data_IF_282062414220
#
_entry.id   IF_282062414220
#
_cell.length_a   1.000
_cell.length_b   1.000
_cell.length_c   1.000
_cell.angle_alpha   90.00
_cell.angle_beta   90.00
_cell.angle_gamma   90.00
#
_symmetry.space_group_name_H-M   'P 1'
#
loop_
_entity.id
_entity.type
_entity.pdbx_description
1 polymer ?
#
# COMPACT_ATOMS: atom_id res chain seq x y z
N UNK A 1 -49.60 -4.09 -3.46
CA UNK A 1 -48.59 -2.93 -3.52
C UNK A 1 -47.97 -2.99 -2.35
N UNK A 2 -46.34 -3.90 -2.85
CA UNK A 2 -45.38 -3.84 -1.56
C UNK A 2 -44.32 -2.74 -1.72
N UNK A 3 -44.47 -1.74 -0.93
CA UNK A 3 -43.52 -0.94 -0.88
C UNK A 3 -41.99 -1.53 -1.29
N UNK A 4 -41.71 -1.18 -2.31
CA UNK A 4 -39.87 -1.16 -2.26
C UNK A 4 -39.06 -0.69 -1.60
N UNK A 5 -38.51 -1.66 -1.04
CA UNK A 5 -37.61 -0.86 0.50
C UNK A 5 -36.55 -0.14 -0.70
N UNK A 6 -36.70 1.57 -0.20
CA UNK A 6 -35.63 1.95 -1.21
C UNK A 6 -34.13 1.53 -0.20
N UNK A 7 -33.16 0.81 -1.07
CA UNK A 7 -31.95 0.68 -0.07
C UNK A 7 -31.54 1.80 0.79
N UNK A 8 -31.28 1.92 1.67
CA UNK A 8 -30.79 3.09 2.47
C UNK A 8 -29.11 2.77 1.85
N UNK A 9 -28.66 4.09 1.27
CA UNK A 9 -27.21 4.39 1.11
C UNK A 9 -26.55 4.15 2.13
N UNK A 10 -25.72 3.59 1.79
CA UNK A 10 -24.61 3.44 3.26
C UNK A 10 -23.70 4.67 3.20
N UNK A 11 -23.77 5.38 4.09
CA UNK A 11 -23.47 6.36 4.11
C UNK A 11 -21.42 6.75 3.34
N UNK A 12 -21.60 7.41 2.41
CA UNK A 12 -19.95 7.87 2.15
C UNK A 12 -18.99 8.49 3.62
N UNK A 13 -17.95 7.99 3.13
CA UNK A 13 -16.90 8.71 4.07
C UNK A 13 -16.44 9.45 3.60
N UNK A 14 -15.99 10.33 4.63
CA UNK A 14 -15.52 12.03 3.75
C UNK A 14 -13.80 12.23 3.14
N UNK A 15 -13.73 10.41 2.32
CA UNK A 15 -12.07 10.22 2.27
C UNK A 15 -11.76 10.43 0.75
N UNK A 16 -11.16 11.61 0.59
CA UNK A 16 -11.50 12.02 -1.15
C UNK A 16 -10.27 11.52 -1.30
N UNK A 17 -11.06 10.87 -2.80
CA UNK A 17 -10.19 9.97 -3.77
C UNK A 17 -9.30 10.32 -4.59
N UNK A 18 -7.67 10.23 -4.77
CA UNK A 18 -6.82 10.70 -6.37
C UNK A 18 -6.44 9.23 -6.64
N UNK A 19 -6.52 9.82 -7.88
CA UNK A 19 -5.64 8.18 -8.93
C UNK A 19 -4.48 8.60 -9.72
N UNK A 20 -3.62 8.20 -9.30
CA UNK A 20 -2.56 8.60 -10.70
C UNK A 20 -1.63 7.39 -11.54
N UNK A 21 -1.69 7.85 -12.59
CA UNK A 21 -0.99 6.28 -13.25
C UNK A 21 0.48 7.04 -13.04
N UNK A 22 0.82 5.78 -12.66
CA UNK A 22 2.73 5.52 -12.81
C UNK A 22 3.16 4.68 -13.46
N UNK A 23 4.62 4.62 -14.11
CA UNK A 23 5.49 3.10 -14.29
C UNK A 23 7.04 3.18 -13.75
N UNK A 24 6.72 2.11 -12.73
CA UNK A 24 7.37 1.74 -11.46
C UNK A 24 9.21 0.97 -12.44
N UNK A 25 8.90 0.35 -13.67
CA UNK A 25 9.55 0.32 -14.38
C UNK A 25 9.18 -0.25 -15.99
N UNK A 26 10.42 -0.83 -16.57
CA UNK A 26 9.80 -0.54 -17.85
C UNK A 26 8.73 -1.73 -18.26
N UNK A 27 7.50 -1.53 -19.07
CA UNK A 27 6.04 -1.74 -19.50
C UNK A 27 6.00 -2.30 -18.41
N UNK A 28 5.59 -1.59 -17.07
CA UNK A 28 5.00 -2.12 -16.07
C UNK A 28 3.93 -0.78 -15.65
N UNK A 29 2.77 -0.74 -15.22
CA UNK A 29 2.22 0.16 -15.21
C UNK A 29 1.04 0.02 -14.20
N UNK A 30 0.87 0.84 -13.29
CA UNK A 30 0.11 1.22 -11.68
C UNK A 30 -0.69 2.51 -11.69
N UNK A 31 -1.50 1.93 -11.23
CA UNK A 31 -2.73 3.02 -10.39
C UNK A 31 -1.97 3.74 -8.74
N UNK A 32 -1.77 4.24 -9.08
CA UNK A 32 -1.45 5.00 -7.22
C UNK A 32 -2.99 5.73 -6.72
N UNK A 33 -3.67 4.66 -5.57
CA UNK A 33 -4.94 5.27 -5.82
C UNK A 33 -4.05 6.04 -3.92
N UNK A 34 -5.41 7.30 -3.89
CA UNK A 34 -4.81 8.39 -2.48
C UNK A 34 -6.07 8.61 -2.05
N UNK A 35 -6.50 8.13 -0.78
CA UNK A 35 -7.71 8.43 -0.12
C UNK A 35 -7.25 9.87 1.32
N UNK A 36 -7.76 10.71 1.23
CA UNK A 36 -7.05 11.84 2.15
C UNK A 36 -8.51 12.17 3.44
N UNK A 37 -8.79 12.19 4.66
CA UNK A 37 -9.62 12.11 5.52
C UNK A 37 -10.02 14.49 5.02
N UNK A 38 -10.37 14.40 4.82
CA UNK A 38 -11.08 16.22 4.26
C UNK A 38 -12.40 16.27 5.24
N UNK A 39 -12.50 15.87 6.20
CA UNK A 39 -13.20 16.42 7.35
C UNK A 39 -12.28 16.64 8.05
N UNK A 40 -13.19 17.54 9.47
CA UNK A 40 -12.10 17.80 10.32
C UNK A 40 -12.26 17.33 11.62
N UNK A 41 -12.82 16.01 11.84
CA UNK A 41 -12.74 14.74 12.45
C UNK A 41 -11.95 13.79 12.12
N UNK A 42 -11.52 12.95 13.28
CA UNK A 42 -10.90 11.82 12.92
C UNK A 42 -12.03 10.66 12.01
N UNK A 43 -11.62 9.76 10.98
CA UNK A 43 -12.24 8.97 10.20
C UNK A 43 -11.72 7.57 10.25
N UNK A 44 -12.73 6.71 10.74
CA UNK A 44 -11.97 5.11 10.80
C UNK A 44 -12.71 4.38 9.54
N UNK A 45 -11.66 3.39 8.79
CA UNK A 45 -11.97 2.89 6.86
C UNK A 45 -11.73 1.45 7.58
N UNK A 46 -12.27 0.49 7.08
CA UNK A 46 -11.73 -0.96 7.06
C UNK A 46 -10.95 -0.99 5.39
N UNK A 47 -9.63 -1.42 6.36
CA UNK A 47 -8.79 -2.05 4.66
C UNK A 47 -9.63 -3.04 3.94
N UNK A 48 -10.84 -3.84 3.93
CA UNK A 48 -11.45 -4.46 3.31
C UNK A 48 -12.10 -3.15 2.17
N UNK A 49 -12.66 -2.31 2.88
CA UNK A 49 -13.47 -1.77 1.73
C UNK A 49 -12.15 -0.65 0.98
N UNK A 50 -10.91 -1.23 0.74
CA UNK A 50 -9.93 -0.25 0.54
C UNK A 50 -10.26 -0.49 -1.33
N UNK A 51 -9.56 0.64 -1.86
CA UNK A 51 -10.29 0.24 -3.97
C UNK A 51 -9.22 -0.71 -4.47
N UNK A 52 -7.86 -1.30 -3.91
CA UNK A 52 -7.02 -1.92 -3.78
C UNK A 52 -6.90 -3.30 -3.28
N UNK A 53 -7.80 -3.71 -2.56
CA UNK A 53 -8.28 -4.70 -2.09
C UNK A 53 -9.26 -5.13 -2.22
N UNK A 54 -10.09 -5.86 -3.25
CA UNK A 54 -11.55 -6.19 -3.47
C UNK A 54 -11.93 -7.11 -3.34
N UNK A 55 -12.64 -7.17 -2.14
CA UNK A 55 -12.96 -8.42 -1.47
C UNK A 55 -14.24 -9.08 -2.47
N UNK A 56 -15.05 -8.16 -3.29
CA UNK A 56 -15.74 -8.42 -3.29
C UNK A 56 -15.81 -8.23 -5.73
N UNK A 57 -14.94 -8.08 -6.23
CA UNK A 57 -14.91 -7.91 -7.46
C UNK A 57 -14.98 -6.08 -7.18
N UNK A 58 -14.86 -5.75 -7.13
CA UNK A 58 -15.27 -4.19 -6.96
C UNK A 58 -14.97 -3.79 -8.73
N UNK A 59 -15.60 -3.43 -9.56
CA UNK A 59 -15.64 -2.72 -10.45
C UNK A 59 -15.82 -1.26 -10.35
N UNK A 60 -15.12 -0.83 -10.11
CA UNK A 60 -14.65 1.09 -9.87
C UNK A 60 -13.72 1.49 -10.79
N UNK A 61 -12.68 0.58 -11.70
CA UNK A 61 -12.13 0.19 -12.58
C UNK A 61 -12.70 0.11 -14.01
N UNK A 62 -12.66 1.05 -14.71
CA UNK A 62 -12.95 0.50 -16.24
C UNK A 62 -12.14 0.72 -17.21
N UNK A 63 -11.96 -0.35 -18.15
CA UNK A 63 -10.66 -0.08 -19.13
C UNK A 63 -11.25 0.13 -20.69
N UNK A 64 -10.71 1.08 -21.95
CA UNK A 64 -11.19 0.59 -22.76
C UNK A 64 -10.29 1.02 -23.53
N UNK A 65 -10.02 0.40 -25.32
CA UNK A 65 -9.56 0.86 -26.58
C UNK A 65 -9.41 2.41 -26.41
N UNK A 66 -8.53 3.14 -27.28
CA UNK A 66 -8.77 4.32 -27.63
C UNK A 66 -9.01 4.05 -29.28
N UNK A 67 -9.74 2.92 -29.65
CA UNK A 67 -10.28 2.86 -31.47
C UNK A 67 -11.43 3.59 -31.23
N UNK A 68 -11.83 3.40 -32.83
CA UNK A 68 -13.22 4.40 -33.03
C UNK A 68 -14.28 3.96 -32.20
N UNK A 69 -14.25 2.74 -31.86
CA UNK A 69 -15.61 2.31 -30.83
C UNK A 69 -15.64 2.25 -29.35
N UNK A 70 -14.54 2.70 -28.92
CA UNK A 70 -14.06 3.18 -27.60
C UNK A 70 -13.97 1.67 -26.94
N UNK A 71 -13.68 0.05 -27.59
CA UNK A 71 -13.82 -1.42 -27.12
C UNK A 71 -13.80 -1.52 -26.10
N UNK A 72 -14.49 -2.01 -24.96
CA UNK A 72 -14.04 -2.30 -23.62
C UNK A 72 -13.27 -3.10 -23.39
N UNK A 73 -12.38 -3.81 -22.42
CA UNK A 73 -10.91 -4.44 -22.67
C UNK A 73 -11.33 -5.18 -20.98
N UNK A 74 -10.86 -6.91 -21.21
CA UNK A 74 -11.66 -7.50 -19.90
C UNK A 74 -10.58 -7.27 -19.15
N UNK A 75 -10.89 -7.25 -17.79
CA UNK A 75 -10.19 -6.66 -16.54
C UNK A 75 -10.18 -8.32 -15.93
N UNK A 76 -9.02 -8.86 -15.20
CA UNK A 76 -9.34 -9.87 -14.16
C UNK A 76 -9.95 -9.06 -12.61
N UNK A 77 -11.04 -9.36 -12.19
CA UNK A 77 -10.98 -8.71 -10.79
C UNK A 77 -10.13 -9.77 -9.90
N UNK A 78 -9.25 -8.99 -9.04
CA UNK A 78 -8.80 -10.38 -8.19
C UNK A 78 -9.98 -10.51 -7.00
N UNK A 79 -9.44 -11.79 -6.68
CA UNK A 79 -10.52 -12.85 -5.82
C UNK A 79 -9.56 -12.71 -4.13
N UNK A 80 -9.97 -12.06 -3.35
CA UNK A 80 -9.76 -12.16 -1.99
C UNK A 80 -10.36 -11.85 -0.96
N UNK A 81 -10.02 -12.57 0.14
CA UNK A 81 -10.08 -12.47 1.22
C UNK A 81 -9.58 -11.88 2.29
N UNK A 82 -9.64 -10.41 2.17
CA UNK A 82 -8.82 -9.77 3.37
C UNK A 82 -9.52 -9.40 4.80
N UNK A 83 -8.54 -9.53 5.67
CA UNK A 83 -9.46 -9.61 6.95
C UNK A 83 -9.91 -8.14 7.20
N UNK A 84 -10.79 -7.93 7.98
CA UNK A 84 -11.31 -6.95 8.73
C UNK A 84 -10.04 -6.28 9.41
N UNK A 85 -9.60 -4.87 9.36
CA UNK A 85 -8.95 -4.35 10.17
C UNK A 85 -9.46 -2.49 10.04
N UNK A 86 -9.61 -1.83 10.94
CA UNK A 86 -9.98 -0.67 10.81
C UNK A 86 -9.02 0.42 11.34
N UNK A 87 -8.61 1.40 10.50
CA UNK A 87 -7.33 2.04 10.14
C UNK A 87 -7.98 3.87 10.75
N UNK A 88 -7.69 3.87 11.41
CA UNK A 88 -8.24 5.56 11.74
C UNK A 88 -7.19 6.36 10.97
N UNK A 89 -7.85 7.49 10.15
CA UNK A 89 -7.09 8.79 10.09
C UNK A 89 -7.36 9.98 10.50
N UNK A 90 -6.62 10.70 10.74
CA UNK A 90 -6.82 12.22 11.24
C UNK A 90 -7.02 12.91 9.97
N UNK A 91 -7.49 14.39 10.50
CA UNK A 91 -7.56 15.44 9.44
C UNK A 91 -6.55 15.66 8.36
N UNK A 92 -6.86 15.68 7.29
CA UNK A 92 -5.60 15.34 6.02
C UNK A 92 -4.71 14.25 6.28
N UNK A 93 -5.25 13.39 6.72
CA UNK A 93 -4.18 12.68 6.62
C UNK A 93 -4.43 11.51 5.60
N UNK A 94 -3.49 10.55 5.03
CA UNK A 94 -3.72 10.14 3.74
C UNK A 94 -3.54 8.60 3.95
N UNK A 95 -4.18 7.74 3.03
CA UNK A 95 -4.00 6.20 3.05
C UNK A 95 -4.02 5.96 1.59
N UNK A 96 -3.03 5.54 1.42
CA UNK A 96 -2.21 5.07 -0.07
C UNK A 96 -1.97 3.49 -0.05
N UNK A 97 -2.11 2.92 -1.76
CA UNK A 97 -1.59 1.94 -2.57
C UNK A 97 -1.15 2.06 -3.98
N UNK A 98 -1.23 1.09 -4.40
CA UNK A 98 -0.70 0.85 -6.24
C UNK A 98 -1.88 -0.44 -6.48
N UNK A 99 -2.76 -0.15 -7.46
CA UNK A 99 -3.10 -1.36 -8.20
C UNK A 99 -2.56 -1.74 -9.29
N UNK A 100 -1.70 -2.73 -9.55
CA UNK A 100 -0.93 -3.30 -10.45
C UNK A 100 -1.52 -3.32 -11.63
N UNK A 101 -2.03 -2.62 -13.07
CA UNK A 101 -2.63 -3.21 -14.21
C UNK A 101 -2.16 -3.92 -14.95
N UNK A 102 -1.16 -5.06 -15.27
CA UNK A 102 -0.61 -5.30 -16.05
C UNK A 102 -1.24 -7.00 -15.88
N UNK A 103 -1.27 -7.24 -14.51
CA UNK A 103 -2.01 -8.68 -13.92
C UNK A 103 -3.53 -8.60 -13.85
N UNK A 104 -3.70 -7.30 -13.87
CA UNK A 104 -5.16 -6.47 -13.59
C UNK A 104 -6.07 -6.79 -15.10
N UNK A 105 -5.12 -6.66 -16.24
CA UNK A 105 -5.53 -6.60 -17.60
C UNK A 105 -4.52 -7.41 -18.45
N UNK A 106 -5.04 -8.55 -18.49
CA UNK A 106 -3.90 -8.97 -19.32
C UNK A 106 -3.33 -8.86 -20.75
N UNK A 107 -4.13 -8.41 -21.60
CA UNK A 107 -3.70 -7.61 -22.80
C UNK A 107 -3.69 -6.33 -22.82
N UNK A 108 -3.10 -5.61 -21.46
CA UNK A 108 -2.51 -4.13 -21.75
C UNK A 108 -1.72 -3.96 -22.35
N UNK A 109 -0.30 -4.61 -22.68
CA UNK A 109 0.70 -4.23 -23.34
C UNK A 109 0.54 -4.00 -24.77
N UNK A 110 -0.29 -4.68 -25.17
CA UNK A 110 -0.92 -5.13 -26.96
C UNK A 110 -2.19 -4.03 -27.13
N UNK A 111 -3.02 -3.71 -26.97
CA UNK A 111 -3.97 -3.21 -26.13
C UNK A 111 -3.65 -1.73 -26.52
N UNK A 112 -2.71 -1.44 -25.57
CA UNK A 112 -1.82 -0.11 -25.52
C UNK A 112 -0.57 0.10 -26.91
N UNK A 113 -0.21 -1.09 -27.54
CA UNK A 113 0.85 -1.22 -28.71
C UNK A 113 -0.52 -0.68 -30.18
N UNK A 114 -1.23 -1.79 -30.52
CA UNK A 114 -2.46 -1.64 -30.97
C UNK A 114 -3.40 0.06 -31.23
N UNK A 115 -4.35 0.22 -29.92
CA UNK A 115 -4.58 1.42 -29.78
C UNK A 115 -4.64 2.66 -28.84
N UNK A 116 -3.91 2.16 -27.70
CA UNK A 116 -4.13 3.04 -26.93
C UNK A 116 -5.41 2.27 -25.81
N UNK A 117 -5.23 3.19 -24.17
CA UNK A 117 -5.60 2.70 -23.44
C UNK A 117 -6.63 4.20 -22.96
N UNK A 118 -7.47 3.43 -22.42
CA UNK A 118 -8.28 4.89 -21.15
C UNK A 118 -8.34 4.40 -20.12
N UNK A 119 -8.57 4.15 -18.61
CA UNK A 119 -8.86 3.79 -17.56
C UNK A 119 -9.78 5.62 -17.24
N UNK A 120 -11.11 4.49 -16.72
CA UNK A 120 -11.88 5.38 -16.33
C UNK A 120 -12.93 4.92 -15.17
N UNK A 121 -13.17 5.90 -14.04
CA UNK A 121 -14.24 5.41 -12.94
C UNK A 121 -15.11 6.88 -12.58
N UNK A 122 -16.52 6.10 -12.05
CA UNK A 122 -17.41 6.94 -11.41
C UNK A 122 -17.00 8.07 -10.60
N UNK A 123 -17.19 9.37 -10.31
CA UNK A 123 -17.49 10.00 -9.29
C UNK A 123 -18.85 10.92 -8.61
N UNK A 124 -18.86 9.98 -7.21
CA UNK A 124 -18.17 9.03 -6.46
C UNK A 124 -18.23 8.08 -7.21
N UNK A 125 -17.54 6.75 -6.69
CA UNK A 125 -17.28 5.46 -7.39
C UNK A 125 -18.43 4.70 -6.85
N UNK A 126 -19.50 4.14 -7.97
CA UNK A 126 -20.56 3.35 -6.88
C UNK A 126 -20.42 2.03 -5.91
N UNK A 127 -19.15 1.62 -6.50
CA UNK A 127 -18.89 0.55 -5.64
C UNK A 127 -18.12 0.90 -4.26
N UNK A 128 -17.54 2.00 -4.18
CA UNK A 128 -16.76 2.38 -3.25
C UNK A 128 -17.43 2.99 -1.70
N UNK A 129 -16.62 3.03 -0.49
CA UNK A 129 -17.40 4.49 -0.01
C UNK A 129 -16.82 5.50 -0.06
N UNK A 130 -16.18 6.29 -0.45
CA UNK A 130 -15.60 7.57 -0.73
C UNK A 130 -15.88 8.57 -2.12
N UNK A 131 -15.57 9.45 -1.14
CA UNK A 131 -15.81 10.67 -2.56
C UNK A 131 -14.69 11.12 -3.22
N UNK A 132 -14.97 11.24 -4.48
CA UNK A 132 -13.64 11.85 -5.32
C UNK A 132 -13.07 13.63 -4.65
N UNK A 133 -11.68 13.38 -4.91
CA UNK A 133 -11.38 15.13 -4.93
C UNK A 133 -11.97 15.92 -5.86
N UNK A 134 -12.70 17.02 -5.34
CA UNK A 134 -12.68 18.09 -6.38
C UNK A 134 -11.74 18.70 -7.73
N UNK A 135 -11.78 18.70 -8.33
CA UNK A 135 -10.93 18.96 -9.50
C UNK A 135 -9.37 17.99 -9.88
N UNK A 136 -9.95 16.56 -9.54
CA UNK A 136 -9.44 15.20 -9.53
C UNK A 136 -9.43 14.75 -10.61
N UNK A 137 -8.93 14.55 -12.08
CA UNK A 137 -9.64 13.59 -13.25
C UNK A 137 -10.11 12.31 -12.80
N UNK A 138 -11.16 11.90 -13.33
CA UNK A 138 -11.67 10.60 -13.17
C UNK A 138 -11.57 9.51 -14.43
N UNK A 139 -10.34 9.89 -15.35
CA UNK A 139 -9.84 9.18 -16.79
C UNK A 139 -8.43 9.50 -16.38
N UNK A 140 -7.78 8.17 -17.25
CA UNK A 140 -6.36 8.51 -17.21
C UNK A 140 -6.24 7.50 -18.95
N UNK A 141 -5.06 8.11 -19.37
CA UNK A 141 -5.04 7.66 -20.61
C UNK A 141 -3.89 7.17 -20.85
N UNK A 142 -3.34 6.08 -21.30
CA UNK A 142 -2.50 5.83 -22.21
C UNK A 142 -2.02 5.62 -23.84
N UNK A 143 -1.30 6.42 -24.26
CA UNK A 143 -1.31 6.87 -25.92
C UNK A 143 -0.86 5.60 -26.59
N UNK A 144 -1.30 5.33 -27.68
CA UNK A 144 -0.99 4.42 -28.70
C UNK A 144 0.42 4.24 -28.63
N UNK A 145 0.88 3.29 -29.24
CA UNK A 145 2.09 2.93 -28.86
C UNK A 145 3.13 3.69 -27.90
N UNK A 146 2.80 3.52 -26.36
CA UNK A 146 3.60 4.56 -25.30
C UNK A 146 4.55 2.88 -25.08
N UNK A 147 6.12 3.73 -24.28
CA UNK A 147 7.05 3.27 -24.58
C UNK A 147 7.27 2.18 -23.09
N UNK A 148 6.56 2.85 -22.22
CA UNK A 148 6.44 2.34 -21.31
C UNK A 148 7.58 2.57 -19.88
N UNK A 149 8.64 3.82 -20.27
CA UNK A 149 9.39 3.84 -19.82
C UNK A 149 9.01 4.34 -18.57
N UNK A 150 9.62 4.29 -17.50
CA UNK A 150 9.84 4.58 -16.06
C UNK A 150 9.64 5.62 -16.06
N UNK A 151 9.15 5.91 -14.39
CA UNK A 151 8.84 7.51 -13.86
C UNK A 151 10.14 7.92 -13.39
N UNK A 152 10.65 8.93 -13.95
CA UNK A 152 12.04 9.41 -13.96
C UNK A 152 11.99 10.22 -12.61
N UNK A 153 12.92 9.49 -10.96
CA UNK A 153 12.73 10.65 -9.30
C UNK A 153 14.15 11.31 -9.36
N UNK A 154 14.28 12.31 -9.01
CA UNK A 154 15.36 12.54 -8.32
C UNK A 154 15.72 12.20 -7.08
N UNK A 155 16.74 11.31 -7.00
CA UNK A 155 16.78 10.76 -5.70
C UNK A 155 18.29 11.29 -5.07
N UNK A 156 18.57 12.20 -4.05
CA UNK A 156 19.43 11.97 -3.33
C UNK A 156 20.20 10.48 -2.93
N UNK A 157 21.21 10.07 -3.82
CA UNK A 157 21.73 8.46 -3.44
C UNK A 157 22.85 8.95 -1.97
N UNK A 158 23.28 10.08 -1.89
CA UNK A 158 24.18 10.07 -0.48
C UNK A 158 23.57 10.30 0.53
N UNK A 159 22.46 11.39 0.24
CA UNK A 159 21.50 11.49 1.77
C UNK A 159 20.56 10.02 1.63
N UNK A 160 20.34 9.21 1.08
CA UNK A 160 19.68 8.02 1.28
C UNK A 160 20.59 6.81 2.04
N UNK A 161 21.89 6.95 1.78
CA UNK A 161 22.67 6.22 2.24
C UNK A 161 23.29 6.33 3.69
N UNK A 162 22.97 7.37 3.89
CA UNK A 162 22.94 8.25 5.34
C UNK A 162 22.00 7.47 6.49
N UNK A 163 20.96 7.91 5.91
CA UNK A 163 19.03 7.09 6.46
C UNK A 163 19.29 6.04 6.24
N UNK A 164 19.78 5.16 5.62
CA UNK A 164 20.22 3.25 5.36
C UNK A 164 20.93 3.19 7.24
N UNK A 165 21.99 3.64 7.27
CA UNK A 165 22.71 3.30 7.83
C UNK A 165 22.17 3.52 9.47
N UNK A 166 21.60 5.07 9.63
CA UNK A 166 20.32 5.22 10.54
C UNK A 166 19.55 4.23 11.05
N UNK A 167 18.55 3.69 10.10
CA UNK A 167 17.60 2.46 10.42
C UNK A 167 17.85 1.60 10.42
N UNK A 168 19.50 1.01 10.12
CA UNK A 168 20.01 -0.15 10.02
C UNK A 168 19.36 -1.16 9.09
N UNK A 169 19.11 -0.59 7.82
CA UNK A 169 18.87 -1.28 6.63
C UNK A 169 19.79 -2.40 6.10
N UNK A 170 19.24 -3.67 6.41
CA UNK A 170 20.17 -4.61 5.69
C UNK A 170 19.71 -4.75 4.20
N UNK A 171 20.60 -4.68 3.27
CA UNK A 171 20.80 -4.56 1.65
C UNK A 171 20.39 -6.28 1.35
N UNK A 172 19.08 -6.10 0.79
CA UNK A 172 18.69 -7.54 0.34
C UNK A 172 17.96 -7.25 -1.33
N UNK A 173 17.87 -7.95 -2.36
CA UNK A 173 17.53 -7.98 -3.43
C UNK A 173 16.12 -6.81 -3.73
N UNK A 174 16.56 -5.82 -4.30
CA UNK A 174 15.32 -5.33 -4.72
C UNK A 174 14.32 -6.09 -5.23
N UNK A 175 12.57 -5.77 -4.88
CA UNK A 175 11.61 -6.05 -5.94
C UNK A 175 10.24 -5.72 -4.80
N UNK A 176 10.66 -5.28 -3.58
CA UNK A 176 9.69 -5.63 -2.36
C UNK A 176 9.58 -4.45 -1.93
N UNK A 177 8.33 -4.00 -1.13
CA UNK A 177 8.42 -2.73 -0.38
C UNK A 177 8.21 -3.00 0.93
N UNK A 178 9.02 -4.26 1.05
CA UNK A 178 9.23 -4.46 2.50
C UNK A 178 11.01 -3.84 2.79
N UNK A 179 11.26 -3.24 4.03
CA UNK A 179 12.95 -2.99 4.67
C UNK A 179 12.60 -4.31 5.47
N UNK A 180 14.08 -4.65 5.25
CA UNK A 180 14.80 -5.69 6.49
C UNK A 180 15.66 -4.41 7.35
N UNK A 181 15.32 -4.27 8.86
CA UNK A 181 16.28 -3.87 9.74
C UNK A 181 16.64 -5.08 10.54
N UNK A 182 18.37 -4.46 11.50
CA UNK A 182 18.73 -5.21 11.68
C UNK A 182 18.08 -4.58 13.34
N UNK A 183 17.78 -4.92 14.25
CA UNK A 183 17.16 -4.72 15.72
C UNK A 183 17.51 -5.72 16.55
N UNK A 184 17.57 -4.84 17.91
CA UNK A 184 17.85 -5.33 18.85
C UNK A 184 16.28 -5.95 19.65
N UNK A 185 16.40 -6.69 20.45
CA UNK A 185 14.96 -6.92 21.24
C UNK A 185 14.53 -6.05 22.02
N UNK A 186 15.38 -5.27 22.80
CA UNK A 186 15.27 -3.98 23.43
C UNK A 186 14.24 -2.96 22.90
N UNK A 187 14.88 -2.67 21.22
CA UNK A 187 14.10 -2.08 20.93
C UNK A 187 12.48 -2.05 20.27
N UNK A 188 12.04 -3.56 20.46
CA UNK A 188 10.64 -4.25 20.18
C UNK A 188 9.94 -3.82 21.39
N UNK A 189 10.44 -3.21 22.68
CA UNK A 189 9.67 -3.30 24.34
C UNK A 189 10.32 -2.02 24.38
N UNK A 190 10.60 -0.89 23.67
CA UNK A 190 10.75 0.28 24.35
C UNK A 190 10.31 1.34 22.77
N UNK A 191 8.56 1.80 23.52
CA UNK A 191 8.04 2.37 22.47
C UNK A 191 8.59 4.33 21.55
N UNK A 192 9.21 4.33 22.54
CA UNK A 192 9.64 5.65 22.52
C UNK A 192 10.65 5.46 21.24
N UNK A 193 11.43 4.57 21.18
CA UNK A 193 12.82 3.81 20.55
C UNK A 193 12.22 3.49 19.06
N UNK A 194 10.90 2.83 19.47
CA UNK A 194 10.54 1.81 17.79
C UNK A 194 9.84 3.44 17.65
N UNK A 195 9.04 4.00 17.96
CA UNK A 195 8.29 5.32 16.77
C UNK A 195 9.23 6.26 16.36
N UNK A 196 10.59 6.21 17.08
CA UNK A 196 11.45 7.05 16.66
C UNK A 196 12.01 6.38 15.55
N UNK A 197 12.38 5.18 15.78
CA UNK A 197 12.82 4.30 14.59
C UNK A 197 11.47 4.50 13.15
N UNK A 198 10.42 3.92 13.51
CA UNK A 198 9.67 4.31 12.03
C UNK A 198 9.70 5.52 11.53
N UNK A 199 9.42 6.23 12.42
CA UNK A 199 9.53 7.73 11.66
C UNK A 199 10.81 8.10 10.87
N UNK A 200 12.06 7.83 11.24
CA UNK A 200 13.25 7.77 10.73
C UNK A 200 12.94 6.81 9.48
N UNK A 201 12.24 5.36 9.33
CA UNK A 201 11.77 4.51 8.41
C UNK A 201 10.85 5.32 7.06
N UNK A 202 9.83 5.74 7.80
CA UNK A 202 9.03 6.70 7.10
C UNK A 202 9.72 8.09 6.31
N UNK A 203 10.30 8.68 6.78
CA UNK A 203 12.21 10.17 6.10
C UNK A 203 12.08 8.57 5.34
N UNK A 204 13.15 7.88 5.03
CA UNK A 204 13.81 7.25 4.44
C UNK A 204 13.28 6.85 3.20
N UNK A 205 11.66 6.22 3.49
CA UNK A 205 11.22 5.70 2.58
C UNK A 205 10.56 6.50 1.44
N UNK A 206 10.44 7.99 1.95
CA UNK A 206 9.46 9.11 0.89
C UNK A 206 10.51 9.88 0.25
N UNK A 207 11.98 9.63 0.75
CA UNK A 207 13.34 10.43 0.28
C UNK A 207 13.55 9.59 -0.80
N UNK A 208 13.87 8.01 -0.50
CA UNK A 208 14.69 7.30 -1.29
C UNK A 208 13.90 6.23 -2.07
N UNK A 209 12.71 6.18 -1.81
CA UNK A 209 11.76 5.35 -2.69
C UNK A 209 10.29 6.02 -3.40
N UNK A 210 10.50 7.22 -3.81
CA UNK A 210 9.57 7.68 -4.34
C UNK A 210 8.36 7.11 -4.98
N UNK A 211 8.85 5.64 -5.89
CA UNK A 211 7.68 5.61 -6.37
C UNK A 211 6.82 4.04 -4.87
N UNK A 212 7.11 4.06 -4.12
CA UNK A 212 6.59 3.86 -2.76
C UNK A 212 5.83 4.19 -2.42
N UNK A 213 4.38 4.24 -2.23
CA UNK A 213 3.25 4.60 -1.67
C UNK A 213 3.43 4.71 -0.47
N UNK A 214 2.60 5.62 0.72
CA UNK A 214 2.65 5.08 2.11
C UNK A 214 2.07 3.81 2.68
N UNK A 215 2.02 3.38 1.79
CA UNK A 215 2.15 1.33 1.97
C UNK A 215 3.38 0.60 1.82
N UNK A 216 3.79 0.96 2.87
CA UNK A 216 5.34 -0.43 3.10
C UNK A 216 5.26 -1.13 4.28
N UNK A 217 6.24 -2.01 4.39
CA UNK A 217 6.26 -2.77 5.41
C UNK A 217 7.88 -3.00 6.20
N UNK A 218 7.76 -3.28 7.26
CA UNK A 218 9.57 -3.52 7.88
C UNK A 218 9.46 -4.98 8.50
N UNK A 219 10.36 -5.60 8.45
CA UNK A 219 10.47 -6.69 9.21
C UNK A 219 12.18 -6.56 9.75
N UNK A 220 11.83 -6.72 11.14
CA UNK A 220 13.23 -6.70 12.20
C UNK A 220 13.50 -8.05 12.61
N UNK A 221 14.77 -7.88 12.31
CA UNK A 221 15.67 -9.38 12.16
C UNK A 221 17.29 -8.64 13.51
N UNK A 222 17.40 -10.27 14.65
CA UNK A 222 18.14 -10.03 14.97
C UNK A 222 19.65 -9.94 14.51
N UNK A 223 20.04 -10.85 13.71
CA UNK A 223 21.15 -11.24 12.38
C UNK A 223 20.48 -10.90 11.37
N UNK A 224 21.38 -10.61 10.17
CA UNK A 224 21.26 -10.37 8.66
C UNK A 224 21.56 -11.69 8.18
N UNK A 225 21.89 -12.50 8.43
CA UNK A 225 21.91 -13.42 7.63
C UNK A 225 20.18 -14.37 7.32
N UNK A 226 19.34 -13.87 8.01
CA UNK A 226 17.66 -14.36 8.45
C UNK A 226 16.98 -13.36 7.55
N UNK A 227 17.48 -11.85 6.43
CA UNK A 227 16.61 -10.93 6.31
C UNK A 227 16.51 -11.54 4.40
N UNK A 228 15.33 -11.54 4.22
CA UNK A 228 14.95 -11.92 2.53
C UNK A 228 13.30 -12.50 2.94
N UNK A 229 12.93 -12.85 1.64
CA UNK A 229 12.11 -13.67 2.11
C UNK A 229 11.99 -15.34 1.95
N UNK A 230 10.52 -15.44 2.59
CA UNK A 230 10.64 -17.57 2.80
C UNK A 230 11.30 -18.56 0.74
N UNK A 231 10.61 -17.18 0.18
CA UNK A 231 11.12 -18.55 -1.16
C UNK A 231 12.37 -18.16 -1.61
N UNK A 232 13.71 -17.77 -1.28
CA UNK A 232 14.78 -17.17 -1.35
C UNK A 232 16.10 -17.92 -1.10
N UNK A 233 16.92 -18.33 -2.02
CA UNK A 233 17.68 -18.81 -1.44
C UNK A 233 18.20 -19.99 0.30
N UNK A 234 19.53 -19.79 0.45
CA UNK A 234 19.03 -19.88 2.37
C UNK A 234 18.18 -19.92 3.05
N UNK A 235 17.54 -19.28 2.64
CA UNK A 235 15.95 -18.57 3.97
C UNK A 235 14.93 -20.12 3.71
N UNK A 236 14.92 -20.59 2.46
CA UNK A 236 13.84 -21.84 2.32
C UNK A 236 15.01 -22.56 3.94
N UNK A 237 16.13 -22.80 3.58
CA UNK A 237 16.61 -23.74 4.89
C UNK A 237 16.17 -23.42 6.00
N UNK A 238 16.53 -22.47 6.51
CA UNK A 238 15.99 -21.27 8.00
C UNK A 238 14.44 -21.82 8.30
N UNK A 239 13.79 -21.53 7.81
CA UNK A 239 12.44 -21.68 7.85
C UNK A 239 12.08 -22.92 7.91
N UNK A 240 12.47 -24.61 7.59
CA UNK A 240 11.82 -25.83 7.14
C UNK A 240 13.08 -25.63 8.75
N UNK A 241 13.87 -25.34 8.85
CA UNK A 241 14.74 -25.76 10.20
C UNK A 241 13.86 -24.82 11.96
N UNK A 242 13.22 -23.80 11.20
CA UNK A 242 12.28 -22.81 12.30
C UNK A 242 13.38 -21.98 12.92
N UNK A 243 14.56 -21.54 12.23
CA UNK A 243 15.29 -20.64 12.72
C UNK A 243 15.21 -19.17 12.15
N UNK A 244 14.22 -18.84 11.20
CA UNK A 244 14.42 -17.06 10.92
C UNK A 244 13.11 -16.75 11.60
N UNK A 245 12.12 -17.70 12.12
CA UNK A 245 11.05 -17.43 13.75
C UNK A 245 11.76 -17.37 14.79
N UNK A 246 12.69 -17.64 15.18
CA UNK A 246 14.02 -17.34 16.38
C UNK A 246 14.95 -15.78 15.70
N UNK A 247 14.84 -15.34 14.72
CA UNK A 247 15.55 -14.23 14.22
C UNK A 247 14.44 -13.11 14.26
N UNK A 248 13.43 -13.33 13.33
CA UNK A 248 12.40 -12.14 13.24
C UNK A 248 11.49 -12.11 14.99
N UNK A 249 12.23 -10.62 15.03
CA UNK A 249 11.47 -10.73 16.06
C UNK A 249 10.31 -9.38 16.39
N UNK A 250 10.07 -9.23 15.03
CA UNK A 250 8.70 -8.59 14.46
C UNK A 250 8.62 -7.50 13.36
N UNK A 251 7.20 -7.31 12.79
CA UNK A 251 7.43 -6.75 11.55
C UNK A 251 6.37 -5.70 11.90
N UNK A 252 5.86 -4.73 11.12
CA UNK A 252 5.34 -3.43 11.10
C UNK A 252 4.63 -3.41 9.83
N UNK A 253 3.55 -3.26 9.96
CA UNK A 253 2.96 -2.54 8.68
C UNK A 253 2.22 -1.14 8.30
N UNK A 254 3.03 -0.08 8.02
CA UNK A 254 2.21 1.17 7.43
C UNK A 254 0.94 1.56 6.96
N UNK A 255 0.42 0.53 6.09
CA UNK A 255 -0.84 0.01 5.79
C UNK A 255 -2.17 0.17 7.03
N UNK A 256 -2.01 -0.63 7.81
CA UNK A 256 -2.26 -1.19 9.08
C UNK A 256 -2.13 -0.96 10.43
N UNK A 257 -0.74 0.13 10.35
CA UNK A 257 -0.60 0.89 11.82
C UNK A 257 -0.02 -0.10 12.75
N UNK A 258 0.19 -1.57 12.39
CA UNK A 258 0.10 -2.34 13.45
C UNK A 258 1.80 -2.99 13.21
N UNK A 259 2.03 -3.02 14.76
CA UNK A 259 3.47 -3.60 15.06
C UNK A 259 3.30 -5.00 15.59
N UNK A 260 3.52 -5.67 15.10
CA UNK A 260 3.71 -7.28 15.47
C UNK A 260 5.13 -7.91 15.83
N UNK A 261 4.29 -8.13 16.96
CA UNK A 261 5.91 -8.62 17.84
C UNK A 261 6.01 -10.28 18.27
N UNK A 262 6.75 -10.77 17.68
CA UNK A 262 7.49 -12.31 18.33
C UNK A 262 8.00 -12.42 18.87
N UNK A 263 7.35 -12.88 20.41
CA UNK A 263 7.94 -13.27 21.52
C UNK A 263 8.78 -14.86 21.55
N UNK A 264 10.04 -15.05 21.85
CA UNK A 264 11.03 -16.53 21.48
C UNK A 264 9.96 -17.33 22.09
N UNK A 265 9.70 -17.38 23.45
CA UNK A 265 9.24 -18.08 24.35
C UNK A 265 7.89 -18.86 24.12
N UNK A 266 6.77 -17.70 23.16
CA UNK A 266 5.67 -18.78 22.90
C UNK A 266 5.46 -17.80 21.37
N UNK A 267 5.20 -18.95 20.22
CA UNK A 267 5.24 -18.06 19.01
C UNK A 267 3.43 -17.93 18.60
N UNK A 268 3.10 -17.27 19.49
CA UNK A 268 1.54 -16.61 19.31
C UNK A 268 2.19 -14.89 19.17
N UNK A 269 2.05 -14.21 18.03
CA UNK A 269 1.97 -12.81 17.79
C UNK A 269 0.88 -12.34 18.77
N UNK A 270 1.81 -11.15 19.46
CA UNK A 270 1.02 -10.24 21.06
C UNK A 270 0.85 -8.90 19.57
N UNK A 271 -0.18 -8.14 19.53
CA UNK A 271 -0.19 -7.28 18.68
C UNK A 271 -0.14 -5.91 19.35
N UNK A 272 0.55 -4.60 19.22
CA UNK A 272 0.87 -3.72 19.79
C UNK A 272 0.64 -2.44 18.16
N UNK A 273 -0.21 -1.92 19.25
CA UNK A 273 -0.96 -0.95 17.70
C UNK A 273 0.12 0.28 18.54
N UNK A 274 0.63 0.72 16.99
CA UNK A 274 1.78 1.83 16.89
C UNK A 274 1.22 2.92 15.90
N UNK A 275 1.01 4.21 16.34
CA UNK A 275 0.61 4.49 14.88
C UNK A 275 1.82 5.98 15.23
N UNK A 276 2.41 5.94 13.88
CA UNK A 276 3.32 6.95 13.58
C UNK A 276 2.75 8.14 13.51
N UNK A 277 1.56 8.31 13.09
CA UNK A 277 0.92 9.74 13.47
C UNK A 277 0.15 10.22 14.46
N UNK A 278 0.20 11.32 15.08
CA UNK A 278 -0.44 11.74 16.41
C UNK A 278 -1.72 10.92 16.36
N UNK A 279 -2.31 9.87 17.06
CA UNK A 279 -3.42 10.01 17.93
C UNK A 279 -3.17 11.19 19.05
N UNK A 280 -3.54 12.29 19.00
CA UNK A 280 -3.62 13.14 20.44
C UNK A 280 -4.55 11.83 21.00
N UNK A 281 -4.00 11.62 21.65
CA UNK A 281 -4.70 10.37 23.43
C UNK A 281 -5.02 12.03 23.66
N UNK A 282 -6.29 11.81 24.03
CA UNK A 282 -6.97 13.11 24.61
C UNK A 282 -6.51 13.35 26.08
N UNK A 283 -5.79 14.57 26.71
CA UNK A 283 -5.50 14.87 27.75
C UNK A 283 -6.80 14.97 28.42
N UNK A 284 -7.06 13.78 29.35
CA UNK A 284 -8.55 13.85 29.85
C UNK A 284 -8.06 15.26 30.97
N UNK A 285 -8.94 15.91 31.29
CA UNK A 285 -8.45 17.05 31.90
C UNK A 285 -9.20 16.57 33.27
#
# INVERSE_FOLDING_TARGET
LVAAEVPEEVPRLPLAMEVFLKKPGQHLYELHVHLTNISDEPVSVDVRDLPWNPTDGSTWLSATRLDAHKSPIKQNLPLGRFGSQMVPLVPGESIQNRVALNPRIPSLLDDIEQAGVQLQWDCPPSDLKFVCKPGSPNTLIIPKGDPGQPDVYAIDHQACRVLERRIGLIDIPEGHDVLFLLASESIMTDLEGMTSLLLAVDDYVQRCHPSWTNSWAVSFVTDKKFAGFLSEGENRRYFAEGLWQEANIGQYSSQIRTLFRFQWIKKRADTVYLSLFPFQQQKDT
#
